data_IF_320297760147
#
_entry.id   IF_320297760147
#
_cell.length_a   1.000
_cell.length_b   1.000
_cell.length_c   1.000
_cell.angle_alpha   90.00
_cell.angle_beta   90.00
_cell.angle_gamma   90.00
#
_symmetry.space_group_name_H-M   'P 1'
#
loop_
_entity.id
_entity.type
_entity.pdbx_description
1 polymer ?
#
# COMPACT_ATOMS: atom_id res chain seq x y z
N UNK A 1 -39.73 -96.86 79.90
CA UNK A 1 -39.72 -95.68 79.39
C UNK A 1 -38.67 -95.73 78.25
N UNK A 2 -39.35 -95.68 76.96
CA UNK A 2 -39.24 -95.32 75.88
C UNK A 2 -40.31 -94.96 75.01
N UNK A 3 -40.17 -93.06 75.03
CA UNK A 3 -41.42 -92.69 74.45
C UNK A 3 -40.97 -91.36 74.14
N UNK A 4 -39.89 -90.11 74.50
CA UNK A 4 -39.78 -89.34 73.90
C UNK A 4 -38.77 -89.16 73.23
N UNK A 5 -37.92 -89.60 72.71
CA UNK A 5 -36.67 -89.24 71.56
C UNK A 5 -37.03 -89.67 70.78
N UNK A 6 -38.35 -89.94 69.91
CA UNK A 6 -38.51 -90.32 68.30
C UNK A 6 -39.60 -88.77 67.96
N UNK A 7 -40.31 -88.02 69.11
CA UNK A 7 -40.73 -86.67 68.52
C UNK A 7 -39.81 -85.91 68.89
N UNK A 8 -38.47 -85.78 69.32
CA UNK A 8 -37.57 -84.65 69.36
C UNK A 8 -36.61 -84.53 68.14
N UNK A 9 -36.73 -85.74 67.35
CA UNK A 9 -36.23 -86.18 66.28
C UNK A 9 -36.75 -85.71 65.19
N UNK A 10 -38.01 -85.85 64.76
CA UNK A 10 -39.21 -85.54 63.64
C UNK A 10 -39.08 -83.66 63.66
N UNK A 11 -38.79 -83.34 64.82
CA UNK A 11 -39.01 -81.88 64.71
C UNK A 11 -37.92 -81.25 64.38
N UNK A 12 -36.41 -81.68 64.80
CA UNK A 12 -35.09 -81.52 64.41
C UNK A 12 -35.15 -81.54 62.72
N UNK A 13 -35.72 -82.85 62.36
CA UNK A 13 -35.45 -82.85 60.79
C UNK A 13 -36.33 -81.59 59.88
N UNK A 14 -38.04 -81.53 60.81
CA UNK A 14 -38.50 -80.55 60.25
C UNK A 14 -37.64 -79.25 60.35
N UNK A 15 -36.67 -78.92 60.97
CA UNK A 15 -36.07 -77.98 61.30
C UNK A 15 -35.19 -77.49 60.45
N UNK A 16 -34.45 -78.75 60.23
CA UNK A 16 -33.57 -78.66 58.95
C UNK A 16 -33.89 -78.36 57.83
N UNK A 17 -35.09 -79.06 57.52
CA UNK A 17 -35.73 -78.58 56.15
C UNK A 17 -36.36 -77.47 56.29
N UNK A 18 -36.69 -77.07 56.75
CA UNK A 18 -36.69 -75.28 57.23
C UNK A 18 -35.66 -74.73 56.58
N UNK A 19 -34.55 -74.92 57.52
CA UNK A 19 -33.15 -73.89 57.75
C UNK A 19 -32.83 -74.29 56.13
N UNK A 20 -32.72 -75.32 55.96
CA UNK A 20 -31.99 -75.60 54.16
C UNK A 20 -33.06 -75.07 53.11
N UNK A 21 -34.30 -74.76 53.53
CA UNK A 21 -34.97 -74.43 52.23
C UNK A 21 -34.92 -72.57 52.85
N UNK A 22 -34.64 -71.74 53.83
CA UNK A 22 -34.22 -70.71 54.06
C UNK A 22 -32.94 -70.26 53.64
N UNK A 23 -31.97 -71.47 53.63
CA UNK A 23 -30.35 -70.91 53.45
C UNK A 23 -30.33 -70.93 51.68
N UNK A 24 -31.32 -71.77 51.04
CA UNK A 24 -31.51 -71.97 49.31
C UNK A 24 -32.05 -70.69 48.92
N UNK A 25 -33.13 -70.10 49.49
CA UNK A 25 -33.45 -68.28 49.68
C UNK A 25 -32.45 -67.88 49.48
N UNK A 26 -31.71 -67.90 50.97
CA UNK A 26 -30.98 -66.61 50.88
C UNK A 26 -29.76 -66.48 50.03
N UNK A 27 -29.43 -67.71 49.61
CA UNK A 27 -28.17 -68.03 48.25
C UNK A 27 -28.77 -67.42 47.12
N UNK A 28 -30.20 -67.75 46.96
CA UNK A 28 -30.87 -67.05 45.25
C UNK A 28 -30.99 -65.54 45.47
N UNK A 29 -31.44 -64.73 46.69
CA UNK A 29 -31.42 -63.62 47.04
C UNK A 29 -30.02 -62.75 46.87
N UNK A 30 -28.92 -63.31 47.46
CA UNK A 30 -27.52 -63.33 47.24
C UNK A 30 -27.29 -62.51 46.09
N UNK A 31 -27.45 -63.55 44.66
CA UNK A 31 -26.78 -64.07 43.85
C UNK A 31 -27.60 -62.81 42.98
N UNK A 32 -29.18 -62.65 43.31
CA UNK A 32 -29.79 -61.62 41.98
C UNK A 32 -29.34 -60.26 42.53
N UNK A 33 -29.11 -60.30 44.61
CA UNK A 33 -28.34 -58.81 44.37
C UNK A 33 -27.10 -58.52 43.83
N UNK A 34 -26.39 -59.62 43.98
CA UNK A 34 -24.98 -59.36 43.51
C UNK A 34 -25.13 -59.17 41.59
N UNK A 35 -25.78 -59.79 41.61
CA UNK A 35 -26.33 -59.63 39.38
C UNK A 35 -26.72 -57.90 39.32
N UNK A 36 -27.85 -57.51 40.24
CA UNK A 36 -28.59 -56.25 40.06
C UNK A 36 -27.49 -55.50 40.56
N UNK A 37 -26.21 -55.76 41.80
CA UNK A 37 -25.15 -54.42 41.67
C UNK A 37 -24.24 -54.56 40.58
N UNK A 38 -23.96 -55.53 39.74
CA UNK A 38 -23.08 -55.46 38.71
C UNK A 38 -23.19 -55.41 37.92
N UNK A 39 -25.02 -55.25 37.37
CA UNK A 39 -25.68 -54.47 36.11
C UNK A 39 -25.33 -53.17 36.60
N UNK A 40 -25.78 -52.34 37.68
CA UNK A 40 -25.92 -50.97 38.02
C UNK A 40 -24.23 -50.09 37.78
N UNK A 41 -22.96 -51.18 38.42
CA UNK A 41 -21.79 -50.99 38.05
C UNK A 41 -21.69 -50.76 36.95
N UNK A 42 -22.21 -51.73 36.28
CA UNK A 42 -21.91 -51.43 34.74
C UNK A 42 -22.50 -50.57 33.92
N UNK A 43 -23.19 -50.20 34.45
CA UNK A 43 -24.13 -48.91 33.98
C UNK A 43 -23.52 -47.58 34.25
N UNK A 44 -23.37 -47.60 35.45
CA UNK A 44 -22.71 -46.48 36.07
C UNK A 44 -20.96 -45.80 35.39
N UNK A 45 -20.93 -46.90 35.07
CA UNK A 45 -19.35 -46.88 34.38
C UNK A 45 -19.41 -46.44 32.85
N UNK A 46 -20.60 -47.44 32.33
CA UNK A 46 -20.83 -46.95 30.80
C UNK A 46 -21.08 -45.46 30.67
N UNK A 47 -21.80 -44.98 32.08
CA UNK A 47 -22.34 -43.77 31.54
C UNK A 47 -21.05 -42.74 31.55
N UNK A 48 -20.43 -43.00 32.40
CA UNK A 48 -19.23 -41.93 32.94
C UNK A 48 -18.01 -42.27 31.60
N UNK A 49 -17.88 -43.33 31.08
CA UNK A 49 -16.42 -43.02 30.15
C UNK A 49 -17.44 -42.82 28.56
N UNK A 50 -18.68 -42.78 28.66
CA UNK A 50 -19.22 -42.33 26.90
C UNK A 50 -19.72 -40.46 27.50
N UNK A 51 -20.04 -40.30 28.84
CA UNK A 51 -19.18 -38.47 28.84
C UNK A 51 -18.47 -37.99 28.18
N UNK A 52 -17.83 -36.92 27.27
CA UNK A 52 -17.21 -35.96 26.55
C UNK A 52 -16.01 -35.53 27.87
N UNK A 53 -17.11 -35.24 28.99
CA UNK A 53 -16.10 -34.10 30.41
C UNK A 53 -15.61 -35.21 31.11
N UNK A 54 -13.93 -34.81 31.59
CA UNK A 54 -13.29 -35.55 32.20
C UNK A 54 -14.10 -35.84 33.83
N UNK A 55 -14.41 -36.88 34.10
CA UNK A 55 -14.76 -36.97 35.32
C UNK A 55 -13.99 -38.28 36.60
N UNK A 56 -13.83 -37.54 37.30
CA UNK A 56 -13.00 -38.20 38.63
C UNK A 56 -13.93 -38.65 40.21
N UNK A 57 -13.18 -39.45 40.79
CA UNK A 57 -13.03 -38.88 42.17
C UNK A 57 -11.74 -39.28 42.91
N UNK A 58 -11.15 -38.69 43.98
CA UNK A 58 -10.10 -38.36 44.74
C UNK A 58 -10.44 -38.92 46.15
N UNK A 59 -9.58 -39.39 46.89
CA UNK A 59 -9.34 -39.47 48.20
C UNK A 59 -8.96 -38.15 49.05
N UNK A 60 -8.47 -38.52 50.26
CA UNK A 60 -8.50 -36.83 50.76
C UNK A 60 -6.79 -37.08 50.49
N UNK A 61 -5.81 -37.88 50.26
CA UNK A 61 -4.41 -37.57 49.82
C UNK A 61 -4.18 -37.23 48.53
N UNK A 62 -5.36 -36.84 47.72
CA UNK A 62 -5.38 -36.79 46.14
C UNK A 62 -5.23 -37.46 45.50
N UNK A 63 -4.93 -38.91 45.61
CA UNK A 63 -5.55 -39.99 45.32
C UNK A 63 -6.64 -40.27 44.39
N UNK A 64 -6.34 -40.79 43.01
CA UNK A 64 -8.05 -40.97 42.20
C UNK A 64 -8.54 -42.78 43.07
N UNK A 65 -9.43 -42.33 43.20
CA UNK A 65 -10.37 -43.38 43.65
C UNK A 65 -11.75 -43.77 42.25
N UNK A 66 -11.24 -43.15 40.95
CA UNK A 66 -12.33 -42.66 40.21
C UNK A 66 -11.74 -42.42 39.13
N UNK A 67 -11.58 -42.62 37.70
CA UNK A 67 -11.63 -42.03 36.63
C UNK A 67 -12.27 -42.48 35.34
N UNK A 68 -12.97 -41.85 34.62
CA UNK A 68 -13.17 -42.19 33.59
C UNK A 68 -12.44 -42.11 32.21
N UNK A 69 -12.91 -42.44 31.15
CA UNK A 69 -12.08 -42.62 29.62
C UNK A 69 -11.67 -41.28 29.56
N UNK A 70 -12.85 -40.12 29.66
CA UNK A 70 -12.38 -39.10 29.14
C UNK A 70 -11.36 -38.31 29.43
N UNK A 71 -11.33 -39.08 30.56
CA UNK A 71 -9.83 -38.33 31.69
C UNK A 71 -8.38 -38.60 31.40
N UNK A 72 -8.85 -40.20 31.05
CA UNK A 72 -7.52 -40.83 31.34
C UNK A 72 -6.79 -40.52 29.40
N UNK A 73 -8.38 -40.08 28.54
CA UNK A 73 -7.99 -39.81 27.29
C UNK A 73 -6.92 -38.40 26.76
N UNK A 74 -7.88 -37.53 27.96
CA UNK A 74 -7.15 -36.26 27.31
C UNK A 74 -6.22 -35.55 28.42
N UNK A 75 -6.36 -36.03 29.60
CA UNK A 75 -5.61 -35.50 30.68
C UNK A 75 -4.69 -36.46 31.33
N UNK A 76 -4.49 -37.62 31.53
CA UNK A 76 -3.68 -38.68 32.22
C UNK A 76 -2.90 -39.14 31.34
N UNK A 77 -3.12 -38.86 29.99
CA UNK A 77 -2.76 -39.97 29.15
C UNK A 77 -2.48 -41.74 29.24
N UNK A 78 -3.47 -42.45 29.70
CA UNK A 78 -3.40 -43.28 30.15
C UNK A 78 -4.76 -44.35 29.28
N UNK A 79 -4.03 -46.01 28.94
CA UNK A 79 -5.00 -46.41 28.08
C UNK A 79 -5.95 -47.07 29.48
N UNK A 80 -5.57 -47.18 30.03
CA UNK A 80 -6.82 -47.99 31.02
C UNK A 80 -7.52 -47.31 32.57
N UNK A 81 -8.29 -46.78 32.78
CA UNK A 81 -9.43 -46.07 33.60
C UNK A 81 -8.66 -46.96 35.20
N UNK A 82 -8.59 -47.79 35.10
CA UNK A 82 -9.21 -48.63 36.54
C UNK A 82 -7.11 -48.57 36.74
N UNK A 83 -5.91 -48.41 36.34
CA UNK A 83 -5.07 -48.78 36.69
C UNK A 83 -4.73 -47.01 37.14
N UNK A 84 -5.91 -45.80 37.09
CA UNK A 84 -5.80 -44.61 37.75
C UNK A 84 -6.08 -44.52 39.09
N UNK A 85 -6.38 -45.53 39.60
CA UNK A 85 -6.96 -45.86 41.12
C UNK A 85 -5.63 -46.37 41.83
N UNK A 86 -5.45 -45.02 42.95
CA UNK A 86 -4.37 -44.95 43.74
C UNK A 86 -3.40 -43.86 43.44
N UNK A 87 -3.01 -43.45 42.57
CA UNK A 87 -2.63 -42.89 41.88
C UNK A 87 -2.49 -41.17 41.90
N UNK A 88 -1.60 -40.16 41.41
CA UNK A 88 -1.93 -38.72 42.20
C UNK A 88 -1.76 -37.85 40.19
N UNK A 89 -2.65 -36.99 40.38
CA UNK A 89 -2.01 -36.03 38.87
C UNK A 89 -0.60 -36.12 38.68
N UNK A 90 0.51 -36.02 40.10
CA UNK A 90 1.69 -35.87 40.03
C UNK A 90 2.51 -37.24 39.26
N UNK A 91 2.20 -38.12 39.62
CA UNK A 91 2.66 -39.86 39.07
C UNK A 91 2.51 -39.56 37.30
N UNK A 92 1.38 -38.98 36.92
CA UNK A 92 0.78 -38.98 35.62
C UNK A 92 1.76 -38.09 34.96
N UNK A 93 1.67 -36.50 35.41
CA UNK A 93 2.52 -35.69 35.14
C UNK A 93 4.33 -36.04 34.88
N UNK A 94 4.91 -36.13 36.18
CA UNK A 94 5.86 -37.27 36.20
C UNK A 94 6.49 -38.30 35.16
N UNK A 95 5.45 -39.32 34.84
CA UNK A 95 5.11 -40.53 33.87
C UNK A 95 5.60 -39.64 32.40
N UNK A 96 5.16 -38.68 32.38
CA UNK A 96 5.11 -38.06 30.56
C UNK A 96 6.19 -37.37 30.47
N UNK A 97 6.44 -36.22 31.71
CA UNK A 97 7.73 -36.31 31.42
C UNK A 97 9.26 -36.96 31.55
N UNK A 98 8.87 -38.08 31.91
CA UNK A 98 9.83 -39.00 31.78
C UNK A 98 10.21 -39.70 30.49
N UNK A 99 9.48 -39.39 29.69
CA UNK A 99 9.03 -39.78 28.24
C UNK A 99 9.39 -38.51 27.71
N UNK A 100 9.85 -37.72 27.92
CA UNK A 100 10.19 -36.31 27.21
C UNK A 100 9.21 -35.61 26.47
N UNK A 101 7.60 -35.73 26.66
CA UNK A 101 6.97 -34.78 26.69
C UNK A 101 6.48 -33.68 28.17
N UNK A 102 6.20 -32.10 27.57
CA UNK A 102 5.77 -31.44 28.06
C UNK A 102 4.33 -31.69 29.08
N UNK A 103 4.16 -31.79 30.23
CA UNK A 103 3.15 -32.22 31.18
C UNK A 103 3.21 -31.64 32.08
N UNK A 104 2.14 -30.20 32.60
CA UNK A 104 2.86 -29.12 33.36
C UNK A 104 1.28 -28.83 33.51
N UNK A 105 -0.38 -29.31 33.15
CA UNK A 105 -1.21 -29.53 33.84
C UNK A 105 -1.81 -29.67 35.12
N UNK A 106 -2.25 -28.61 35.93
CA UNK A 106 -2.09 -28.13 37.65
C UNK A 106 -0.80 -28.52 38.35
N UNK A 107 -0.14 -28.13 37.36
CA UNK A 107 1.51 -27.69 38.44
C UNK A 107 1.61 -25.90 38.68
N UNK A 108 0.47 -24.81 37.96
CA UNK A 108 0.60 -23.61 37.68
C UNK A 108 -0.63 -22.97 38.72
N UNK A 109 -1.39 -23.79 38.80
CA UNK A 109 -2.38 -23.22 39.44
C UNK A 109 -2.68 -23.97 41.02
N UNK A 110 -3.02 -22.89 42.36
CA UNK A 110 -3.68 -23.43 43.58
C UNK A 110 -4.40 -24.80 43.48
N UNK A 111 -4.02 -25.49 44.67
CA UNK A 111 -4.62 -27.01 44.64
C UNK A 111 -5.86 -26.89 44.93
N UNK A 112 -7.25 -26.73 43.38
CA UNK A 112 -8.10 -26.70 43.82
C UNK A 112 -9.03 -27.72 44.90
N UNK A 113 -8.40 -29.09 44.43
CA UNK A 113 -9.36 -30.16 45.42
C UNK A 113 -8.60 -29.74 47.21
N UNK A 114 -8.34 -29.10 47.43
CA UNK A 114 -7.63 -28.53 49.07
C UNK A 114 -8.16 -27.39 49.18
N UNK A 115 -8.66 -26.55 48.31
CA UNK A 115 -9.59 -25.26 48.25
C UNK A 115 -11.15 -26.42 48.66
N UNK A 116 -11.60 -27.41 48.18
CA UNK A 116 -13.18 -27.78 48.45
C UNK A 116 -13.13 -28.30 49.40
N UNK A 117 -12.01 -29.46 49.85
CA UNK A 117 -11.97 -29.81 51.38
C UNK A 117 -12.12 -29.13 52.60
N UNK A 118 -11.32 -28.04 52.41
CA UNK A 118 -11.42 -26.71 53.34
C UNK A 118 -12.75 -26.03 53.86
N UNK A 119 -13.46 -25.98 52.23
CA UNK A 119 -14.67 -24.88 52.26
C UNK A 119 -15.76 -25.96 52.45
N UNK A 120 -15.50 -27.45 52.09
CA UNK A 120 -16.51 -28.07 52.48
C UNK A 120 -18.12 -27.69 51.19
N UNK A 121 -18.16 -27.32 51.01
CA UNK A 121 -18.99 -26.89 49.65
C UNK A 121 -18.03 -26.88 48.25
N UNK A 122 -19.46 -27.56 47.22
CA UNK A 122 -19.49 -27.60 45.73
C UNK A 122 -18.31 -26.01 44.80
N UNK A 123 -17.31 -25.55 44.09
CA UNK A 123 -17.20 -24.87 43.72
C UNK A 123 -16.67 -25.14 41.82
N UNK A 124 -16.53 -23.90 41.26
CA UNK A 124 -16.08 -24.20 39.64
C UNK A 124 -14.64 -23.40 39.64
N UNK A 125 -13.95 -24.11 38.60
CA UNK A 125 -12.44 -23.11 38.86
C UNK A 125 -12.36 -23.27 36.87
N UNK A 126 -11.36 -22.48 36.97
CA UNK A 126 -10.80 -22.51 35.36
C UNK A 126 -9.15 -23.18 35.61
N UNK A 127 -8.84 -23.84 34.69
CA UNK A 127 -7.19 -24.93 35.09
C UNK A 127 -6.87 -25.21 33.95
N UNK A 128 -5.68 -24.39 33.42
CA UNK A 128 -5.16 -24.63 32.24
C UNK A 128 -3.43 -25.19 32.13
N UNK A 129 -3.29 -25.90 31.53
CA UNK A 129 -1.41 -26.04 31.41
C UNK A 129 -1.40 -26.51 30.16
N UNK A 130 -0.40 -27.56 30.07
CA UNK A 130 0.10 -28.39 29.14
C UNK A 130 0.59 -29.46 29.19
N UNK A 131 -0.28 -30.07 28.37
CA UNK A 131 -0.97 -31.99 28.53
C UNK A 131 0.29 -32.32 26.92
N UNK A 132 1.62 -32.86 26.87
CA UNK A 132 2.31 -33.37 25.71
C UNK A 132 2.40 -31.96 25.01
N UNK A 133 3.11 -30.89 25.22
CA UNK A 133 2.54 -29.88 25.12
C UNK A 133 2.05 -28.62 24.26
N UNK A 134 0.94 -29.45 24.30
CA UNK A 134 -0.64 -29.04 23.84
C UNK A 134 -1.79 -28.20 24.85
N UNK A 135 -1.71 -26.96 24.85
CA UNK A 135 -2.47 -26.35 25.36
C UNK A 135 -3.75 -26.96 25.52
N UNK A 136 -4.22 -26.93 27.29
CA UNK A 136 -5.91 -27.37 27.24
C UNK A 136 -6.11 -26.39 28.38
N UNK A 137 -7.24 -26.27 28.63
CA UNK A 137 -7.42 -25.49 29.26
C UNK A 137 -9.36 -26.07 30.02
N UNK A 138 -9.64 -26.62 30.73
CA UNK A 138 -10.39 -27.26 31.56
C UNK A 138 -11.48 -26.10 32.41
N UNK A 139 -12.92 -26.26 32.49
CA UNK A 139 -14.16 -25.70 32.95
C UNK A 139 -13.98 -26.45 34.21
N UNK A 140 -13.80 -26.27 35.27
CA UNK A 140 -14.12 -27.59 36.38
C UNK A 140 -15.00 -27.31 37.38
N UNK A 141 -15.41 -28.36 38.00
CA UNK A 141 -16.78 -28.51 39.12
C UNK A 141 -16.42 -29.50 39.73
N UNK A 142 -15.94 -28.96 41.23
CA UNK A 142 -15.55 -30.04 41.94
C UNK A 142 -16.76 -29.79 43.22
N UNK A 143 -16.43 -30.82 43.79
CA UNK A 143 -17.73 -30.74 45.19
C UNK A 143 -16.98 -31.74 46.34
N UNK A 144 -17.04 -31.84 47.71
CA UNK A 144 -16.56 -32.85 48.64
C UNK A 144 -17.42 -33.97 48.15
N UNK A 145 -16.46 -35.18 48.51
CA UNK A 145 -17.13 -36.33 48.52
C UNK A 145 -17.95 -36.76 49.95
N UNK A 146 -18.69 -37.10 50.16
CA UNK A 146 -19.23 -37.66 51.39
C UNK A 146 -19.65 -39.07 51.66
N UNK A 147 -18.95 -39.91 52.79
CA UNK A 147 -19.54 -41.30 52.99
C UNK A 147 -21.14 -40.72 53.38
N UNK A 148 -21.56 -42.04 53.62
CA UNK A 148 -23.03 -42.45 54.21
C UNK A 148 -23.53 -41.75 55.42
N UNK A 149 -22.17 -41.74 56.73
CA UNK A 149 -22.40 -40.82 57.60
C UNK A 149 -22.15 -39.29 57.72
N UNK A 150 -22.00 -38.64 56.63
CA UNK A 150 -21.58 -37.34 56.19
C UNK A 150 -20.42 -37.07 56.57
N UNK A 151 -19.41 -37.96 56.70
CA UNK A 151 -17.74 -37.56 56.68
C UNK A 151 -17.04 -37.27 55.04
N UNK A 152 -16.26 -35.92 55.08
CA UNK A 152 -15.91 -36.35 53.90
C UNK A 152 -14.74 -36.94 53.88
N UNK A 153 -14.69 -37.96 52.30
CA UNK A 153 -14.19 -39.17 52.07
C UNK A 153 -12.68 -38.70 50.78
N UNK A 154 -13.19 -37.10 50.17
CA UNK A 154 -12.44 -36.42 49.47
C UNK A 154 -12.73 -35.48 48.34
N UNK A 155 -12.85 -35.55 46.98
CA UNK A 155 -13.25 -34.39 46.28
C UNK A 155 -14.31 -35.67 44.96
N UNK A 156 -15.14 -35.24 44.71
CA UNK A 156 -15.73 -35.63 43.16
C UNK A 156 -15.44 -34.58 42.20
N UNK A 157 -15.73 -34.65 40.79
CA UNK A 157 -15.66 -33.28 39.89
C UNK A 157 -15.83 -33.71 38.35
N UNK A 158 -16.20 -32.82 37.77
CA UNK A 158 -15.88 -32.92 36.11
C UNK A 158 -15.05 -31.85 35.76
N UNK A 159 -14.88 -31.94 34.53
CA UNK A 159 -13.87 -30.76 34.15
C UNK A 159 -14.24 -31.38 32.40
N UNK A 160 -14.92 -29.82 31.69
CA UNK A 160 -14.88 -29.88 30.22
C UNK A 160 -14.14 -29.03 29.86
N UNK A 161 -13.26 -29.71 29.00
CA UNK A 161 -12.85 -29.11 27.39
C UNK A 161 -13.35 -28.19 27.03
N UNK A 162 -12.79 -26.73 27.30
CA UNK A 162 -12.85 -25.40 26.94
C UNK A 162 -11.78 -24.70 25.84
N UNK A 163 -10.79 -25.76 25.61
CA UNK A 163 -9.75 -24.94 25.45
C UNK A 163 -10.34 -23.74 23.39
N UNK A 164 -11.37 -24.39 22.84
CA UNK A 164 -11.61 -24.39 21.75
C UNK A 164 -12.19 -23.10 21.70
N UNK A 165 -13.37 -22.91 22.72
CA UNK A 165 -13.96 -21.96 22.76
C UNK A 165 -13.74 -21.18 23.26
N UNK A 166 -12.52 -21.03 24.19
CA UNK A 166 -11.45 -20.04 24.86
C UNK A 166 -10.83 -19.48 23.42
N UNK A 167 -10.18 -20.28 23.10
CA UNK A 167 -9.54 -19.58 21.43
C UNK A 167 -9.69 -18.97 20.16
N UNK A 168 -11.46 -19.72 20.43
CA UNK A 168 -11.89 -18.86 19.66
C UNK A 168 -13.05 -17.56 20.32
N UNK A 169 -12.84 -17.29 21.34
CA UNK A 169 -13.41 -16.38 21.84
C UNK A 169 -12.31 -15.10 21.77
N UNK A 170 -11.13 -15.54 22.04
CA UNK A 170 -9.63 -14.57 22.21
C UNK A 170 -9.69 -14.22 20.77
N UNK A 171 -9.45 -15.14 19.57
CA UNK A 171 -8.81 -14.59 18.06
C UNK A 171 -10.22 -13.66 18.05
N UNK A 172 -11.69 -13.88 18.62
CA UNK A 172 -12.99 -12.71 18.49
C UNK A 172 -12.46 -11.40 19.11
N UNK A 173 -12.20 -11.55 19.92
CA UNK A 173 -11.38 -10.22 20.96
C UNK A 173 -10.40 -9.23 20.18
N UNK A 174 -9.40 -10.44 19.89
CA UNK A 174 -8.61 -9.53 19.08
C UNK A 174 -8.99 -9.05 17.96
N UNK A 175 -9.71 -9.66 16.72
CA UNK A 175 -9.96 -9.40 15.36
C UNK A 175 -10.67 -7.80 15.80
N UNK A 176 -12.00 -7.80 16.93
CA UNK A 176 -12.43 -6.95 17.03
C UNK A 176 -11.95 -5.48 17.83
N UNK A 177 -10.98 -5.75 18.43
CA UNK A 177 -9.49 -4.41 18.60
C UNK A 177 -9.23 -4.23 17.80
N UNK A 178 -8.24 -5.36 16.74
CA UNK A 178 -7.41 -4.46 15.57
C UNK A 178 -8.56 -4.16 14.76
N UNK A 179 -10.11 -4.45 14.26
CA UNK A 179 -10.89 -3.79 13.32
C UNK A 179 -11.46 -2.26 13.96
N UNK A 180 -11.42 -2.33 15.50
CA UNK A 180 -11.59 -0.95 16.22
C UNK A 180 -10.13 0.33 16.10
N UNK A 181 -9.39 -0.41 16.43
CA UNK A 181 -8.57 0.60 16.29
C UNK A 181 -7.64 0.83 14.96
N UNK A 182 -8.23 -0.02 13.26
CA UNK A 182 -8.00 0.52 12.02
C UNK A 182 -9.44 1.91 11.91
N UNK A 183 -10.11 1.80 12.45
CA UNK A 183 -10.92 2.41 12.41
C UNK A 183 -11.25 4.04 12.98
N UNK A 184 -10.43 3.58 13.74
CA UNK A 184 -9.91 4.73 14.99
C UNK A 184 -8.90 5.46 14.61
N UNK A 185 -7.64 4.85 14.37
CA UNK A 185 -6.90 5.20 13.60
C UNK A 185 -6.70 6.50 12.19
N UNK A 186 -7.58 5.52 11.60
CA UNK A 186 -7.46 6.12 10.04
C UNK A 186 -8.16 7.61 10.11
N UNK A 187 -7.25 8.37 9.34
CA UNK A 187 -7.48 10.04 9.59
C UNK A 187 -8.26 10.51 8.78
N UNK A 188 -7.47 9.82 7.51
CA UNK A 188 -7.82 10.45 6.17
C UNK A 188 -9.04 10.41 5.33
N UNK A 189 -9.58 9.49 5.95
CA UNK A 189 -11.34 9.03 5.50
C UNK A 189 -12.27 8.93 6.59
N UNK A 190 -13.81 8.70 6.38
CA UNK A 190 -14.55 8.69 7.68
C UNK A 190 -15.61 7.65 7.54
N UNK A 191 -15.80 6.90 8.05
CA UNK A 191 -16.33 5.26 7.79
C UNK A 191 -18.10 6.17 8.11
N UNK A 192 -19.12 5.67 7.83
CA UNK A 192 -20.25 5.48 8.08
C UNK A 192 -21.39 4.51 8.07
N UNK A 193 -22.13 3.79 8.93
CA UNK A 193 -23.14 3.54 8.70
C UNK A 193 -24.55 3.58 9.04
N UNK A 194 -25.85 3.76 7.89
CA UNK A 194 -26.78 4.44 7.94
C UNK A 194 -28.00 2.93 8.48
N UNK A 195 -29.18 2.70 9.47
CA UNK A 195 -29.97 2.05 9.11
C UNK A 195 -30.88 2.45 8.41
N UNK A 196 -31.80 1.83 7.47
CA UNK A 196 -32.88 2.43 7.03
C UNK A 196 -34.13 1.84 7.06
N UNK A 197 -35.10 2.07 7.59
CA UNK A 197 -36.37 1.29 8.17
C UNK A 197 -37.52 1.02 6.98
N UNK A 198 -37.43 -0.54 7.02
CA UNK A 198 -38.68 -0.52 5.49
C UNK A 198 -39.91 0.40 5.58
N UNK A 199 -40.42 0.77 6.56
CA UNK A 199 -41.20 1.31 7.02
C UNK A 199 -41.73 3.18 6.64
N UNK A 200 -40.28 3.66 6.65
CA UNK A 200 -39.87 4.73 5.98
C UNK A 200 -38.69 4.93 5.51
N UNK A 201 -38.75 4.59 4.45
CA UNK A 201 -36.99 4.34 3.42
C UNK A 201 -36.34 5.39 3.82
N UNK A 202 -36.85 6.92 3.77
CA UNK A 202 -36.36 8.47 3.48
C UNK A 202 -35.57 8.67 5.26
N UNK A 203 -36.08 7.81 6.14
CA UNK A 203 -35.27 8.26 7.61
C UNK A 203 -34.25 7.39 8.01
N UNK A 204 -32.80 8.12 7.54
CA UNK A 204 -31.66 7.57 8.08
C UNK A 204 -31.50 7.34 9.41
N UNK A 205 -31.48 6.31 10.29
CA UNK A 205 -30.58 6.45 11.51
C UNK A 205 -29.08 5.91 11.63
N UNK A 206 -28.54 6.84 12.15
CA UNK A 206 -26.96 6.67 12.67
C UNK A 206 -27.05 5.76 13.25
N UNK A 207 -26.15 4.52 12.91
CA UNK A 207 -25.62 3.61 13.29
C UNK A 207 -24.27 3.32 13.94
N UNK A 208 -23.32 4.27 12.63
CA UNK A 208 -22.24 4.58 13.30
C UNK A 208 -21.51 5.58 12.50
N UNK A 209 -20.90 5.74 12.80
CA UNK A 209 -19.88 7.40 12.29
C UNK A 209 -18.21 7.28 13.04
N UNK A 210 -17.39 7.36 11.97
CA UNK A 210 -15.88 6.92 12.48
C UNK A 210 -15.47 8.15 13.16
N UNK A 211 -14.01 8.35 14.03
CA UNK A 211 -14.03 9.88 14.78
C UNK A 211 -13.51 10.70 14.05
N UNK A 212 -12.84 10.16 12.74
CA UNK A 212 -12.01 10.84 11.59
C UNK A 212 -13.24 11.71 11.25
N UNK A 213 -15.05 11.64 11.14
CA UNK A 213 -15.53 12.75 10.65
C UNK A 213 -15.67 13.88 10.69
N UNK A 214 -15.38 14.11 12.37
CA UNK A 214 -15.26 15.30 13.05
C UNK A 214 -13.64 16.15 12.12
N UNK A 215 -12.99 15.95 11.95
CA UNK A 215 -12.11 16.68 11.32
C UNK A 215 -12.39 17.06 9.67
N UNK A 216 -12.79 15.88 9.27
CA UNK A 216 -13.02 15.77 7.64
C UNK A 216 -14.05 16.82 7.44
N UNK A 217 -15.25 16.56 8.15
CA UNK A 217 -16.77 17.28 7.74
C UNK A 217 -17.07 18.52 8.93
N UNK A 218 -16.21 18.28 10.02
CA UNK A 218 -17.37 19.10 11.14
C UNK A 218 -18.39 18.68 12.04
N UNK A 219 -18.26 16.98 11.54
CA UNK A 219 -19.10 15.80 12.22
C UNK A 219 -19.84 15.94 13.66
N UNK A 220 -20.84 16.39 14.77
CA UNK A 220 -20.50 16.00 15.69
C UNK A 220 -21.69 14.55 15.64
N UNK A 221 -21.44 13.39 16.12
CA UNK A 221 -22.16 12.18 16.06
C UNK A 221 -23.37 12.19 16.51
N UNK A 222 -23.54 12.95 17.66
CA UNK A 222 -24.87 12.94 18.89
C UNK A 222 -25.89 14.14 17.81
N UNK A 223 -25.60 14.82 16.61
CA UNK A 223 -26.25 15.72 16.01
C UNK A 223 -26.88 14.92 14.91
N UNK A 224 -28.22 14.95 14.84
CA UNK A 224 -29.29 14.14 13.44
C UNK A 224 -28.37 14.29 12.10
N UNK A 225 -29.00 13.27 11.17
CA UNK A 225 -28.06 13.51 9.90
C UNK A 225 -28.19 14.50 9.10
N UNK A 226 -29.67 15.12 8.94
CA UNK A 226 -30.10 16.32 8.48
C UNK A 226 -29.02 17.54 8.81
N UNK A 227 -28.51 17.73 10.08
CA UNK A 227 -27.00 18.72 10.15
C UNK A 227 -26.34 18.92 10.24
N UNK A 228 -25.83 17.17 9.70
CA UNK A 228 -24.39 17.15 8.79
C UNK A 228 -23.47 17.68 8.14
N UNK A 229 -24.70 18.16 7.02
CA UNK A 229 -23.93 18.87 5.79
C UNK A 229 -24.49 19.87 5.49
N UNK A 230 -24.07 20.85 5.44
CA UNK A 230 -24.36 22.48 4.86
C UNK A 230 -24.00 22.09 3.31
N UNK A 231 -25.17 21.94 2.33
CA UNK A 231 -24.28 21.54 1.10
C UNK A 231 -24.47 22.90 0.10
N UNK A 232 -23.34 23.40 -0.61
CA UNK A 232 -22.95 24.67 -1.41
C UNK A 232 -23.84 24.62 -2.69
N UNK A 233 -24.81 26.08 -2.39
CA UNK A 233 -25.94 26.14 -3.54
C UNK A 233 -26.00 25.78 -4.67
N UNK A 234 -24.66 25.34 -5.35
CA UNK A 234 -24.33 25.05 -6.86
C UNK A 234 -24.82 23.65 -7.09
N UNK A 235 -24.02 22.84 -5.40
CA UNK A 235 -23.99 21.43 -5.78
C UNK A 235 -25.31 20.66 -5.07
N UNK A 236 -25.95 21.46 -4.35
CA UNK A 236 -28.02 20.93 -3.58
C UNK A 236 -28.82 20.29 -4.89
N UNK A 237 -28.50 20.54 -6.20
CA UNK A 237 -29.16 20.00 -7.09
C UNK A 237 -29.55 18.61 -7.25
N UNK A 238 -27.64 18.73 -7.71
CA UNK A 238 -26.85 17.09 -8.37
C UNK A 238 -27.11 16.38 -7.13
N UNK A 239 -26.58 16.80 -5.63
CA UNK A 239 -26.62 15.92 -4.27
C UNK A 239 -27.79 15.26 -4.20
N UNK A 240 -28.82 16.02 -4.28
CA UNK A 240 -30.42 15.86 -4.30
C UNK A 240 -30.92 14.90 -5.20
N UNK A 241 -30.49 14.26 -6.37
CA UNK A 241 -30.71 13.27 -7.64
C UNK A 241 -29.96 12.76 -7.55
N UNK A 242 -28.63 12.83 -7.20
CA UNK A 242 -27.89 10.93 -6.78
C UNK A 242 -28.63 10.17 -5.43
N UNK A 243 -28.73 11.28 -4.58
CA UNK A 243 -29.60 10.90 -3.31
C UNK A 243 -30.78 9.79 -3.63
N UNK A 244 -31.49 10.41 -4.68
CA UNK A 244 -32.94 9.51 -4.82
C UNK A 244 -32.55 8.44 -5.84
N UNK A 245 -31.41 8.51 -6.80
CA UNK A 245 -30.89 7.54 -7.83
C UNK A 245 -30.15 5.98 -6.44
N UNK A 246 -29.42 6.62 -5.75
CA UNK A 246 -29.20 6.10 -4.75
C UNK A 246 -30.25 4.46 -3.96
N UNK A 247 -31.32 5.43 -3.90
CA UNK A 247 -32.67 4.57 -3.35
C UNK A 247 -32.95 3.11 -3.97
N UNK A 248 -32.61 3.71 -5.16
CA UNK A 248 -33.10 2.49 -6.44
C UNK A 248 -31.62 1.95 -6.71
N UNK A 249 -30.66 2.20 -6.75
CA UNK A 249 -29.14 1.49 -7.82
C UNK A 249 -28.48 0.87 -5.86
N UNK A 250 -28.92 1.34 -5.22
CA UNK A 250 -27.77 0.92 -3.76
C UNK A 250 -26.82 1.46 -3.69
N UNK A 251 -26.55 2.90 -4.50
CA UNK A 251 -25.04 3.37 -4.53
C UNK A 251 -25.04 4.81 -4.76
N UNK A 252 -24.23 5.27 -4.14
CA UNK A 252 -23.96 6.99 -4.15
C UNK A 252 -22.56 7.35 -4.27
N UNK A 253 -22.37 7.92 -5.11
CA UNK A 253 -20.89 8.44 -5.43
C UNK A 253 -21.09 9.58 -5.74
N UNK A 254 -20.41 10.93 -4.62
CA UNK A 254 -20.58 12.22 -5.47
C UNK A 254 -19.50 12.92 -4.93
N UNK A 255 -19.24 14.02 -5.47
CA UNK A 255 -18.20 14.55 -5.01
C UNK A 255 -18.83 15.99 -4.96
N UNK A 256 -18.96 16.74 -3.94
CA UNK A 256 -19.97 18.08 -3.49
C UNK A 256 -19.06 19.10 -2.42
N UNK A 257 -19.55 20.34 -2.51
CA UNK A 257 -18.95 21.14 -1.38
C UNK A 257 -19.80 21.22 -0.31
N UNK A 258 -18.60 20.90 1.23
CA UNK A 258 -19.69 21.26 2.33
C UNK A 258 -19.23 22.26 3.32
N UNK A 259 -19.69 23.28 4.17
CA UNK A 259 -19.07 23.76 4.91
C UNK A 259 -18.77 23.45 6.01
N UNK A 260 -17.66 23.80 6.89
CA UNK A 260 -17.22 23.06 7.34
C UNK A 260 -17.17 23.75 8.82
N UNK A 261 -17.88 23.45 9.82
CA UNK A 261 -18.50 24.36 10.81
C UNK A 261 -17.56 24.89 11.62
N UNK A 262 -16.21 23.98 12.07
CA UNK A 262 -15.13 24.58 12.74
C UNK A 262 -14.33 24.79 12.38
N UNK A 263 -14.01 24.79 10.82
CA UNK A 263 -12.82 25.62 10.16
C UNK A 263 -13.59 26.82 9.62
N UNK A 264 -14.89 26.83 9.87
CA UNK A 264 -15.73 28.11 9.38
C UNK A 264 -15.21 28.49 7.53
N UNK A 265 -15.13 27.38 6.59
CA UNK A 265 -14.72 27.35 5.39
C UNK A 265 -15.65 26.70 4.35
N UNK A 266 -15.56 26.43 3.35
CA UNK A 266 -16.10 25.43 2.36
C UNK A 266 -15.18 24.33 1.75
N UNK A 267 -15.77 23.23 2.18
CA UNK A 267 -14.68 21.70 1.74
C UNK A 267 -15.13 21.41 0.70
N UNK A 268 -14.11 20.27 -0.20
CA UNK A 268 -15.07 19.74 -0.95
C UNK A 268 -14.74 17.92 -0.40
N UNK A 269 -15.83 17.65 -0.41
CA UNK A 269 -16.36 16.03 0.05
C UNK A 269 -16.44 15.10 -1.10
N UNK A 270 -15.81 13.88 -1.29
CA UNK A 270 -15.98 13.36 -1.68
C UNK A 270 -17.15 12.08 -0.78
N UNK A 271 -17.89 11.61 -0.98
CA UNK A 271 -18.91 10.53 -0.54
C UNK A 271 -19.02 9.24 -1.01
N UNK A 272 -19.09 8.27 -0.83
CA UNK A 272 -19.02 6.89 -1.48
C UNK A 272 -20.03 6.01 -0.82
N UNK A 273 -21.11 5.00 -0.71
CA UNK A 273 -21.94 4.55 -0.22
C UNK A 273 -22.54 3.50 -0.99
N UNK A 274 -23.02 2.28 -0.31
CA UNK A 274 -23.64 1.64 -0.95
C UNK A 274 -24.65 0.68 -0.24
N UNK A 275 -25.87 0.75 -0.15
CA UNK A 275 -26.67 -0.09 0.55
C UNK A 275 -26.85 -1.51 0.42
N UNK A 276 -26.99 -2.14 1.59
CA UNK A 276 -26.28 -3.83 2.25
C UNK A 276 -28.23 -4.29 2.37
N UNK A 277 -28.75 -4.81 1.80
CA UNK A 277 -29.79 -5.64 2.74
C UNK A 277 -29.57 -6.95 3.56
N UNK A 278 -30.19 -6.48 4.81
CA UNK A 278 -29.61 -6.85 5.55
C UNK A 278 -31.39 -8.13 6.05
N UNK A 279 -31.78 -9.38 6.41
CA UNK A 279 -32.56 -10.03 6.72
C UNK A 279 -34.22 -8.99 7.29
N UNK A 280 -33.68 -8.44 8.15
CA UNK A 280 -35.19 -7.80 8.61
C UNK A 280 -34.94 -6.13 8.75
N UNK A 281 -33.80 -5.71 8.52
CA UNK A 281 -33.27 -4.13 7.95
C UNK A 281 -32.30 -3.81 6.73
N UNK A 282 -32.79 -3.35 6.94
CA UNK A 282 -31.50 -2.80 5.04
C UNK A 282 -30.56 -1.26 6.33
N UNK A 283 -29.06 -1.21 5.45
CA UNK A 283 -28.00 -0.82 5.94
C UNK A 283 -27.25 0.08 4.65
N UNK A 284 -26.99 1.51 5.19
CA UNK A 284 -26.31 1.81 3.80
C UNK A 284 -24.92 1.77 4.83
N UNK A 285 -24.16 1.71 4.10
CA UNK A 285 -22.30 1.74 4.54
C UNK A 285 -21.62 2.70 3.44
N UNK A 286 -20.75 3.60 4.13
CA UNK A 286 -20.45 4.49 2.86
C UNK A 286 -18.88 4.90 3.60
N UNK A 287 -18.15 5.79 2.99
CA UNK A 287 -17.24 6.29 3.46
C UNK A 287 -17.19 7.82 2.89
N UNK A 288 -16.20 9.07 3.08
CA UNK A 288 -15.86 10.32 3.15
C UNK A 288 -14.61 10.50 3.31
N UNK A 289 -14.20 11.34 2.03
CA UNK A 289 -12.77 11.90 1.73
C UNK A 289 -13.19 13.20 2.15
N UNK A 290 -12.07 14.24 2.81
CA UNK A 290 -12.01 15.35 1.86
C UNK A 290 -10.95 15.49 1.21
N UNK A 291 -11.44 15.86 -0.45
CA UNK A 291 -10.58 16.25 -1.42
C UNK A 291 -10.47 17.74 -1.87
N UNK A 292 -10.43 18.69 -0.96
CA UNK A 292 -10.03 19.71 -0.71
C UNK A 292 -8.65 20.02 -1.31
N UNK A 293 -8.17 19.88 -0.83
CA UNK A 293 -6.48 19.84 -1.52
C UNK A 293 -6.41 19.56 -2.89
N UNK A 294 -6.63 18.16 -3.29
CA UNK A 294 -6.72 17.28 -4.53
C UNK A 294 -7.18 18.16 -5.52
N UNK A 295 -8.17 19.06 -5.24
CA UNK A 295 -9.36 19.81 -6.24
C UNK A 295 -8.62 21.35 -6.10
N UNK A 296 -7.98 21.77 -5.54
CA UNK A 296 -7.16 23.07 -5.49
C UNK A 296 -6.05 22.83 -6.33
N UNK A 297 -5.42 21.73 -6.02
CA UNK A 297 -4.07 21.00 -7.54
C UNK A 297 -4.31 20.82 -8.37
N UNK A 298 -5.74 20.26 -9.00
CA UNK A 298 -5.99 19.83 -9.85
C UNK A 298 -6.42 21.20 -10.92
N UNK A 299 -6.87 22.04 -10.12
CA UNK A 299 -7.56 24.03 -10.53
C UNK A 299 -6.28 24.77 -10.99
N UNK A 300 -5.29 24.14 -10.37
CA UNK A 300 -4.10 25.10 -10.61
C UNK A 300 -3.37 24.37 -11.32
N UNK A 301 -3.32 22.83 -11.46
CA UNK A 301 -2.40 22.40 -12.93
C UNK A 301 -3.11 22.64 -14.15
N UNK A 302 -4.81 22.57 -14.15
CA UNK A 302 -5.61 22.96 -15.31
C UNK A 302 -5.43 24.33 -15.47
N UNK A 303 -5.03 25.44 -14.43
CA UNK A 303 -4.46 26.78 -14.84
C UNK A 303 -3.55 26.82 -14.99
N UNK A 304 -2.28 26.37 -14.92
CA UNK A 304 -1.16 26.23 -15.59
C UNK A 304 -1.17 25.40 -16.83
N UNK A 305 -1.72 24.41 -17.41
CA UNK A 305 -1.92 24.66 -18.87
C UNK A 305 -2.21 24.84 -20.05
N UNK A 306 -3.61 25.76 -19.19
CA UNK A 306 -4.13 26.84 -20.30
C UNK A 306 -2.83 27.98 -20.77
N UNK A 307 -2.25 28.23 -19.15
CA UNK A 307 -1.02 29.48 -19.66
C UNK A 307 0.09 29.10 -20.45
N UNK A 308 0.52 27.69 -20.29
CA UNK A 308 1.54 27.51 -21.19
C UNK A 308 1.07 26.69 -22.50
N UNK A 309 -0.57 26.69 -23.07
CA UNK A 309 -1.02 26.91 -23.95
C UNK A 309 -1.05 28.39 -25.11
N UNK A 310 -1.47 29.05 -24.19
CA UNK A 310 -0.98 30.22 -24.82
C UNK A 310 0.46 30.93 -25.06
N UNK A 311 1.21 30.85 -23.91
CA UNK A 311 2.31 31.05 -24.19
C UNK A 311 2.99 30.35 -25.33
N UNK A 312 3.11 28.94 -25.80
CA UNK A 312 3.15 27.91 -26.79
C UNK A 312 2.95 28.68 -28.27
N UNK A 313 1.31 29.19 -28.21
CA UNK A 313 1.09 29.86 -29.55
C UNK A 313 1.81 31.04 -29.86
N UNK A 314 1.76 32.25 -28.71
CA UNK A 314 2.46 32.96 -28.71
C UNK A 314 3.77 33.13 -29.38
N UNK A 315 4.66 31.94 -28.67
CA UNK A 315 6.18 31.74 -29.67
C UNK A 315 6.16 30.79 -30.75
N UNK A 316 4.71 30.04 -31.18
CA UNK A 316 4.58 29.88 -32.74
C UNK A 316 4.84 31.22 -33.45
N UNK A 317 4.27 32.15 -33.44
CA UNK A 317 3.91 33.43 -33.85
C UNK A 317 4.64 34.06 -34.18
N UNK A 318 6.05 34.57 -32.83
CA UNK A 318 6.73 35.17 -32.92
C UNK A 318 7.71 34.52 -33.72
N UNK A 319 8.00 32.91 -33.96
CA UNK A 319 8.93 32.55 -34.42
C UNK A 319 8.40 32.43 -36.23
N UNK A 320 7.35 32.28 -36.68
CA UNK A 320 6.84 33.06 -37.57
C UNK A 320 7.17 34.10 -38.55
N UNK A 321 7.09 35.06 -37.52
CA UNK A 321 7.35 36.30 -37.69
C UNK A 321 8.87 36.58 -38.17
N UNK A 322 9.48 35.88 -37.13
CA UNK A 322 11.00 36.20 -37.27
C UNK A 322 11.49 35.14 -38.16
N UNK A 323 11.21 34.04 -38.70
CA UNK A 323 11.45 33.31 -40.53
C UNK A 323 11.23 34.57 -41.11
N UNK A 324 10.01 35.30 -41.44
CA UNK A 324 9.66 35.73 -42.23
C UNK A 324 10.42 37.44 -42.62
N UNK A 325 10.48 37.45 -40.76
CA UNK A 325 11.57 38.97 -41.11
C UNK A 325 12.83 38.74 -41.76
N UNK A 326 14.03 37.60 -41.52
CA UNK A 326 15.14 36.92 -42.04
C UNK A 326 15.02 36.77 -43.29
N UNK A 327 13.88 35.85 -43.85
CA UNK A 327 14.21 36.15 -45.36
C UNK A 327 13.93 37.08 -46.08
N UNK A 328 12.94 38.30 -45.77
CA UNK A 328 13.22 39.53 -46.30
C UNK A 328 14.41 40.18 -46.14
N UNK A 329 14.97 40.45 -45.36
CA UNK A 329 16.08 40.89 -44.77
C UNK A 329 17.12 40.54 -45.74
N UNK A 330 16.89 38.95 -45.50
CA UNK A 330 18.61 38.62 -47.12
C UNK A 330 17.81 38.79 -48.77
N UNK A 331 16.48 38.93 -48.72
CA UNK A 331 15.98 39.16 -50.27
C UNK A 331 16.35 40.79 -50.28
N UNK A 332 16.18 41.52 -49.17
CA UNK A 332 16.25 43.79 -49.45
C UNK A 332 17.66 43.29 -49.81
N UNK A 333 18.48 42.98 -48.65
CA UNK A 333 20.28 42.83 -48.66
C UNK A 333 20.70 42.23 -50.58
N UNK A 334 20.43 41.42 -50.85
CA UNK A 334 20.19 40.60 -52.34
C UNK A 334 19.94 41.48 -53.08
N UNK A 335 18.81 42.42 -52.98
CA UNK A 335 18.41 43.34 -54.08
C UNK A 335 19.19 44.65 -54.07
N UNK A 336 19.76 44.81 -52.97
CA UNK A 336 20.72 45.83 -52.84
C UNK A 336 22.22 45.75 -53.39
N UNK A 337 22.41 44.46 -53.07
CA UNK A 337 23.58 43.98 -54.00
C UNK A 337 23.82 44.18 -55.66
N UNK A 338 22.73 43.87 -56.31
CA UNK A 338 22.35 43.87 -57.77
C UNK A 338 22.03 45.32 -57.90
N UNK A 339 21.62 45.72 -56.73
CA UNK A 339 21.49 48.01 -57.51
C UNK A 339 23.18 48.00 -57.32
N UNK A 340 23.73 47.33 -56.46
CA UNK A 340 25.46 48.62 -56.62
C UNK A 340 25.79 47.50 -57.53
N UNK A 341 26.28 46.20 -57.82
CA UNK A 341 26.63 45.79 -58.83
C UNK A 341 26.29 46.67 -60.32
N UNK A 342 24.89 46.95 -60.82
CA UNK A 342 24.11 47.12 -61.61
C UNK A 342 24.56 48.67 -61.60
N UNK A 343 24.74 49.61 -60.95
CA UNK A 343 25.49 51.01 -60.90
C UNK A 343 26.80 50.96 -60.83
N UNK A 344 27.45 50.20 -60.44
CA UNK A 344 29.04 50.33 -60.59
C UNK A 344 28.82 50.03 -62.20
N UNK A 345 28.48 48.31 -63.11
CA UNK A 345 29.07 48.27 -64.14
C UNK A 345 28.18 48.85 -65.04
N UNK A 346 27.15 49.74 -65.30
CA UNK A 346 26.54 50.21 -66.05
C UNK A 346 26.66 51.60 -66.16
N UNK A 347 26.23 52.21 -64.81
CA UNK A 347 26.80 53.55 -64.89
C UNK A 347 28.31 54.26 -64.73
N UNK A 348 29.18 53.31 -63.86
CA UNK A 348 30.64 53.64 -63.89
C UNK A 348 31.63 53.51 -64.69
N UNK A 349 31.30 52.08 -65.06
CA UNK A 349 32.40 51.21 -66.15
C UNK A 349 32.89 52.01 -67.35
N UNK A 350 31.40 52.69 -68.15
CA UNK A 350 31.43 52.96 -69.86
C UNK A 350 32.61 53.70 -69.66
N UNK A 351 32.34 55.14 -68.18
CA UNK A 351 33.59 56.45 -68.45
C UNK A 351 34.19 56.11 -68.10
N UNK A 352 34.64 55.14 -66.96
CA UNK A 352 36.09 54.41 -67.15
C UNK A 352 36.94 54.30 -67.82
N UNK A 353 35.90 53.42 -68.90
CA UNK A 353 36.74 53.07 -69.76
C UNK A 353 36.85 53.95 -71.23
N UNK A 354 36.24 54.41 -71.12
CA UNK A 354 36.16 56.15 -72.35
C UNK A 354 37.32 56.94 -71.75
N UNK A 355 37.78 57.01 -70.32
CA UNK A 355 39.02 57.70 -69.57
C UNK A 355 40.29 56.78 -70.56
N UNK A 356 39.94 55.03 -70.29
CA UNK A 356 41.55 54.73 -70.48
C UNK A 356 41.41 54.61 -72.19
N UNK A 357 40.58 55.49 -72.95
CA UNK A 357 40.89 55.57 -74.02
C UNK A 357 41.70 56.92 -74.76
N UNK A 358 41.49 58.22 -73.92
CA UNK A 358 42.07 59.36 -74.45
C UNK A 358 43.56 59.09 -74.05
N UNK A 359 44.13 60.22 -74.06
CA UNK A 359 46.01 60.17 -74.33
C UNK A 359 46.40 60.33 -72.72
N UNK A 360 45.96 59.87 -72.10
CA UNK A 360 46.37 59.88 -70.33
C UNK A 360 47.98 60.00 -70.22
N UNK A 361 48.46 60.56 -69.26
CA UNK A 361 49.54 60.41 -68.67
C UNK A 361 49.68 60.03 -68.27
N UNK A 362 51.12 59.18 -66.83
CA UNK A 362 51.78 58.45 -67.04
C UNK A 362 51.29 58.11 -65.25
N UNK A 363 50.47 59.77 -64.78
CA UNK A 363 50.09 59.40 -63.32
C UNK A 363 48.45 59.38 -63.17
N UNK A 364 48.07 59.94 -64.41
CA UNK A 364 46.66 59.74 -64.65
C UNK A 364 46.40 58.29 -64.91
N UNK A 365 47.01 57.56 -65.25
CA UNK A 365 47.12 55.69 -66.03
C UNK A 365 46.70 55.32 -64.70
N UNK A 366 47.78 55.79 -63.69
CA UNK A 366 48.33 54.94 -62.25
C UNK A 366 46.31 55.18 -61.52
N UNK A 367 46.15 56.28 -61.57
CA UNK A 367 45.04 56.81 -60.96
C UNK A 367 44.17 55.76 -61.48
N UNK A 368 44.10 55.86 -62.09
CA UNK A 368 43.20 55.20 -63.63
C UNK A 368 43.00 53.65 -62.86
N UNK A 369 44.19 53.34 -63.34
CA UNK A 369 44.38 51.42 -62.53
C UNK A 369 43.72 51.55 -61.16
N UNK A 370 43.82 52.20 -60.16
CA UNK A 370 43.64 51.61 -59.15
C UNK A 370 42.12 52.43 -58.71
N UNK A 371 41.10 52.74 -59.64
CA UNK A 371 39.88 52.52 -59.65
C UNK A 371 39.51 52.02 -60.12
N UNK A 372 40.05 51.52 -61.45
CA UNK A 372 39.65 50.27 -61.97
C UNK A 372 39.73 49.08 -61.29
N UNK A 373 40.37 48.72 -60.21
CA UNK A 373 40.80 47.84 -59.25
C UNK A 373 39.84 47.94 -58.02
N UNK A 374 39.92 49.35 -57.41
CA UNK A 374 38.67 49.33 -56.90
C UNK A 374 37.28 48.96 -57.12
N UNK A 375 36.85 49.51 -57.96
CA UNK A 375 35.66 49.37 -58.60
C UNK A 375 35.49 47.14 -59.17
N UNK A 376 35.77 46.79 -59.69
CA UNK A 376 36.36 45.65 -59.41
C UNK A 376 35.89 44.87 -58.36
N UNK A 377 36.86 45.38 -57.10
CA UNK A 377 37.02 45.14 -55.65
C UNK A 377 35.28 45.16 -55.06
N UNK A 378 34.87 46.29 -55.22
CA UNK A 378 33.63 46.45 -54.83
C UNK A 378 32.35 45.75 -55.34
N UNK A 379 32.62 45.55 -56.30
CA UNK A 379 31.93 44.06 -57.30
C UNK A 379 32.04 43.00 -57.24
N UNK A 380 33.33 42.33 -56.90
CA UNK A 380 33.94 41.12 -56.95
C UNK A 380 32.82 40.61 -56.13
N UNK A 381 32.49 38.86 -56.95
CA UNK A 381 32.11 38.01 -55.87
C UNK A 381 32.67 37.63 -54.77
N UNK A 382 34.03 37.31 -55.13
CA UNK A 382 35.37 36.81 -54.28
C UNK A 382 35.32 37.80 -52.86
N UNK A 383 35.78 38.97 -53.11
CA UNK A 383 35.33 40.07 -52.03
C UNK A 383 33.73 39.68 -50.97
N UNK A 384 33.01 39.50 -52.00
CA UNK A 384 31.44 38.74 -50.98
C UNK A 384 31.64 37.51 -50.41
N UNK A 385 32.89 36.42 -51.11
CA UNK A 385 32.72 35.21 -50.46
C UNK A 385 33.87 35.35 -49.36
N UNK A 386 34.99 36.12 -49.58
CA UNK A 386 35.91 36.12 -48.66
C UNK A 386 35.81 36.91 -47.37
N UNK A 387 34.83 37.82 -47.15
CA UNK A 387 34.19 38.71 -45.95
C UNK A 387 32.94 38.63 -45.10
N UNK A 388 32.20 37.29 -46.36
CA UNK A 388 30.70 36.67 -45.11
C UNK A 388 30.85 35.73 -45.03
N UNK A 389 31.06 34.57 -45.97
CA UNK A 389 31.19 33.58 -45.52
C UNK A 389 32.55 32.72 -44.80
N UNK A 390 33.41 32.46 -45.31
CA UNK A 390 34.56 31.64 -44.52
C UNK A 390 35.53 31.86 -43.38
N UNK A 391 36.34 33.67 -43.34
CA UNK A 391 37.58 33.70 -42.84
C UNK A 391 37.78 35.37 -42.66
N UNK A 392 36.70 36.26 -42.17
CA UNK A 392 36.79 37.35 -41.63
C UNK A 392 38.26 38.30 -42.20
N UNK A 393 38.80 38.07 -43.25
CA UNK A 393 39.53 38.74 -43.34
C UNK A 393 39.79 40.94 -43.70
N UNK A 394 40.65 41.09 -43.31
CA UNK A 394 40.88 42.55 -43.28
C UNK A 394 40.79 43.12 -45.31
N UNK A 395 40.63 44.36 -45.20
CA UNK A 395 40.28 44.93 -46.74
C UNK A 395 42.27 44.46 -46.90
N UNK A 396 43.04 45.20 -46.36
CA UNK A 396 44.24 45.07 -47.03
C UNK A 396 44.61 43.51 -47.28
N UNK A 397 44.13 42.74 -46.77
CA UNK A 397 44.46 40.92 -46.89
C UNK A 397 43.44 40.24 -47.92
N UNK A 398 42.44 40.81 -48.30
CA UNK A 398 41.92 41.01 -49.54
C UNK A 398 42.20 41.32 -50.74
N UNK A 399 42.77 42.57 -50.94
CA UNK A 399 43.31 43.23 -51.86
C UNK A 399 44.87 41.88 -52.40
N UNK A 400 45.49 41.77 -51.29
CA UNK A 400 46.83 41.12 -51.48
C UNK A 400 46.14 39.36 -51.79
N UNK A 401 45.18 39.28 -51.27
CA UNK A 401 44.80 37.54 -51.59
C UNK A 401 44.30 37.77 -53.47
N UNK A 402 44.15 38.99 -53.40
CA UNK A 402 43.09 39.14 -54.95
C UNK A 402 44.60 39.25 -56.25
N UNK A 403 45.80 40.22 -55.75
CA UNK A 403 46.43 40.42 -56.33
C UNK A 403 47.18 38.78 -57.21
N UNK A 404 46.99 38.27 -55.65
CA UNK A 404 47.98 36.91 -55.60
C UNK A 404 47.29 35.85 -56.42
N UNK A 405 46.17 35.90 -56.74
CA UNK A 405 45.14 35.25 -57.46
C UNK A 405 45.84 35.50 -58.93
N UNK A 406 45.70 36.48 -59.49
CA UNK A 406 46.23 37.33 -60.71
C UNK A 406 47.52 37.02 -61.46
N UNK A 407 48.07 36.49 -60.24
CA UNK A 407 49.48 36.31 -60.68
C UNK A 407 50.80 36.74 -60.57
N UNK A 408 50.45 38.10 -59.53
CA UNK A 408 51.54 39.34 -59.33
C UNK A 408 52.50 38.56 -58.40
N UNK A 409 54.08 38.93 -58.61
CA UNK A 409 54.68 38.29 -57.34
C UNK A 409 54.56 39.46 -56.55
N UNK A 410 55.31 39.69 -55.17
CA UNK A 410 54.99 40.45 -54.09
C UNK A 410 56.10 40.89 -54.39
N UNK A 411 56.86 41.66 -55.38
CA UNK A 411 57.99 42.54 -55.50
C UNK A 411 56.52 43.45 -56.40
N UNK A 412 56.14 43.10 -57.67
CA UNK A 412 54.75 43.76 -58.15
C UNK A 412 53.71 44.62 -57.28
N UNK A 413 53.00 43.46 -56.32
CA UNK A 413 52.34 43.63 -55.35
C UNK A 413 52.81 44.87 -54.34
N UNK A 414 54.13 44.79 -53.62
CA UNK A 414 54.49 45.96 -53.14
C UNK A 414 54.68 47.16 -53.47
N UNK A 415 55.32 47.14 -54.98
CA UNK A 415 54.98 48.20 -55.95
C UNK A 415 53.82 49.07 -56.31
N UNK A 416 52.88 48.08 -56.15
CA UNK A 416 51.55 48.23 -56.69
C UNK A 416 50.86 48.94 -55.42
N UNK A 417 50.78 49.05 -54.34
CA UNK A 417 49.98 48.85 -52.67
C UNK A 417 50.87 50.08 -52.32
N UNK A 418 52.57 50.54 -52.94
CA UNK A 418 53.10 51.41 -51.99
C UNK A 418 53.64 50.77 -50.51
N UNK A 419 53.85 49.81 -50.16
CA UNK A 419 54.38 48.67 -48.87
C UNK A 419 56.02 47.96 -49.10
N UNK A 420 56.50 47.64 -48.29
CA UNK A 420 57.40 46.56 -48.48
C UNK A 420 57.09 45.80 -48.73
N UNK A 421 58.02 45.24 -49.88
CA UNK A 421 57.90 43.72 -49.66
C UNK A 421 58.18 42.87 -48.43
N UNK A 422 58.46 42.96 -47.80
CA UNK A 422 58.46 42.18 -46.26
C UNK A 422 57.04 42.24 -45.74
N UNK A 423 56.37 43.05 -45.89
CA UNK A 423 54.67 43.68 -45.88
C UNK A 423 53.73 43.01 -46.60
N UNK A 424 53.93 42.19 -47.92
CA UNK A 424 53.49 41.78 -48.68
C UNK A 424 53.62 40.51 -48.35
N UNK A 425 54.38 39.74 -48.13
CA UNK A 425 55.17 38.57 -47.52
C UNK A 425 54.29 38.59 -46.08
N UNK A 426 54.13 39.30 -45.33
CA UNK A 426 53.35 39.03 -44.03
C UNK A 426 52.15 39.08 -44.12
N UNK A 427 51.47 40.14 -45.22
CA UNK A 427 50.00 39.75 -45.80
C UNK A 427 49.61 38.33 -46.19
N UNK A 428 50.32 37.68 -46.98
CA UNK A 428 50.55 36.49 -48.02
C UNK A 428 50.66 35.54 -46.40
N UNK A 429 51.81 35.41 -45.49
CA UNK A 429 51.07 34.67 -44.11
C UNK A 429 50.25 34.80 -43.99
N UNK A 430 49.68 35.52 -43.15
CA UNK A 430 48.30 36.00 -42.34
C UNK A 430 47.42 35.34 -43.42
N UNK A 431 47.33 35.59 -44.73
CA UNK A 431 46.11 35.46 -45.89
C UNK A 431 46.67 33.23 -45.45
N UNK A 432 47.33 32.56 -45.87
CA UNK A 432 47.92 31.16 -45.66
C UNK A 432 47.78 30.87 -43.97
N UNK A 433 47.64 31.43 -43.12
CA UNK A 433 47.00 30.99 -41.68
C UNK A 433 45.77 31.31 -41.83
N UNK A 434 44.85 31.83 -42.11
CA UNK A 434 43.42 32.12 -42.21
C UNK A 434 42.86 31.07 -43.24
N UNK A 435 43.51 30.87 -44.16
CA UNK A 435 43.00 29.75 -45.14
C UNK A 435 43.40 28.12 -44.24
N UNK A 436 43.93 28.06 -43.54
CA UNK A 436 44.97 26.54 -43.17
C UNK A 436 45.63 26.11 -43.87
N UNK A 437 46.21 26.64 -44.75
CA UNK A 437 47.71 26.08 -45.04
C UNK A 437 48.87 26.34 -45.43
N UNK A 438 48.53 27.39 -43.64
CA UNK A 438 50.18 27.61 -43.11
C UNK A 438 51.01 25.92 -43.13
N UNK A 439 52.25 26.06 -43.32
CA UNK A 439 53.18 25.17 -43.02
C UNK A 439 53.10 23.61 -43.90
N UNK A 440 51.80 23.73 -45.18
CA UNK A 440 51.88 22.86 -46.22
C UNK A 440 52.65 23.26 -47.35
N UNK A 441 53.37 22.00 -48.14
CA UNK A 441 53.49 22.60 -49.53
C UNK A 441 52.39 23.20 -50.42
N UNK A 442 51.82 23.87 -50.56
CA UNK A 442 50.74 24.21 -51.36
C UNK A 442 50.87 25.41 -51.67
N UNK A 443 50.62 25.82 -52.83
CA UNK A 443 50.90 27.06 -53.42
C UNK A 443 49.82 27.95 -53.42
N UNK A 444 49.71 29.42 -53.05
CA UNK A 444 49.03 30.29 -52.32
C UNK A 444 48.00 30.37 -53.76
N UNK A 445 48.37 30.81 -54.73
CA UNK A 445 47.74 31.15 -55.99
C UNK A 445 47.14 30.28 -55.96
N UNK A 446 47.77 29.22 -56.65
CA UNK A 446 46.74 27.57 -56.57
C UNK A 446 45.16 27.12 -56.07
N UNK A 447 45.48 27.98 -54.43
CA UNK A 447 44.61 27.62 -53.80
C UNK A 447 43.84 28.67 -53.71
N UNK A 448 43.71 29.52 -54.08
CA UNK A 448 43.01 30.66 -54.29
C UNK A 448 42.07 30.74 -55.34
N UNK A 449 43.04 29.90 -56.77
CA UNK A 449 42.19 29.54 -57.55
C UNK A 449 41.02 28.66 -57.61
N UNK A 450 41.33 27.35 -56.80
CA UNK A 450 40.53 26.32 -56.05
C UNK A 450 39.01 26.74 -55.52
N UNK A 451 39.43 27.99 -54.67
CA UNK A 451 37.97 28.78 -53.85
C UNK A 451 37.44 29.34 -55.03
N UNK A 452 36.88 28.77 -55.84
CA UNK A 452 35.59 29.27 -56.90
C UNK A 452 34.21 29.91 -55.81
#
# INVERSE_FOLDING_TARGET
MPSDTKSDRRDLLKRIQTLEAENETLKSLAGKRQEDFDALFKLARRIADNVPDLMWAKDMDNRYLFANRALCDRLLMCQNPEAVVGKNDLYFAELERSNGQRHTFGEICENSDDIVKEKGKAMRFVEDGLVRGQYLVLDVHKAPLLDESGNLLGTVGCGRDITREQQIRKDLEKSRASQQLLIETALDFAFFRFQVKMVHPRELKVVFVSPSAREIAGITPDQPLKRWFQIHSNDRKTVRYAFLRAHKHLKFNQRFRIFHPRLAQWRWLHVIATGVSGGRDSFVNGIMFDITDQMRSNEALAAKGRELETRTDNLYEVNTALKVLLKKRDEDRKALEDKVLYNVKALIRPYVQKMKRSGLDTRQKAYLEIIESNLDEIVSPLSRKLSFDYLGFTPTEIKVATMVKQGKKAKEIARLLNISIRTVEGYRYAIRERLGIKGKKVNLRTYLLSIN
#
